data_IF_259663330523
#
_entry.id   IF_259663330523
#
_cell.length_a   1.000
_cell.length_b   1.000
_cell.length_c   1.000
_cell.angle_alpha   90.00
_cell.angle_beta   90.00
_cell.angle_gamma   90.00
#
_symmetry.space_group_name_H-M   'P 1'
#
loop_
_entity.id
_entity.type
_entity.pdbx_description
1 polymer ?
#
# COMPACT_ATOMS: atom_id res chain seq x y z
N UNK A 1 -24.40 0.84 0.74
CA UNK A 1 -22.69 1.24 0.29
C UNK A 1 -21.70 0.81 1.01
N UNK A 2 -21.05 0.17 0.22
CA UNK A 2 -19.60 -0.27 0.95
C UNK A 2 -18.08 0.26 1.00
N UNK A 3 -18.06 1.05 2.21
CA UNK A 3 -17.14 1.66 1.73
C UNK A 3 -15.70 1.28 1.95
N UNK A 4 -14.95 2.10 1.06
CA UNK A 4 -13.57 2.28 0.39
C UNK A 4 -12.62 2.74 1.47
N UNK A 5 -12.01 1.84 2.25
CA UNK A 5 -10.67 2.36 2.51
C UNK A 5 -9.12 2.55 1.81
N UNK A 6 -8.88 3.66 2.26
CA UNK A 6 -7.43 4.03 1.76
C UNK A 6 -6.43 4.38 2.52
N UNK A 7 -5.36 4.38 1.99
CA UNK A 7 -4.19 4.34 3.19
C UNK A 7 -3.07 4.79 1.86
N UNK A 8 -2.69 6.18 1.87
CA UNK A 8 -1.68 7.08 1.48
C UNK A 8 -0.31 6.83 2.58
N UNK A 9 0.90 6.18 1.96
CA UNK A 9 1.80 5.95 2.46
C UNK A 9 2.70 6.90 2.19
N UNK A 10 2.83 8.23 3.00
CA UNK A 10 3.37 9.47 2.56
C UNK A 10 5.02 8.82 2.93
N UNK A 11 5.94 8.46 2.11
CA UNK A 11 7.76 8.91 2.60
C UNK A 11 8.55 9.76 1.64
N UNK A 12 9.07 10.36 2.40
CA UNK A 12 9.90 11.17 1.40
C UNK A 12 10.76 10.60 0.67
N UNK A 13 10.91 9.59 -0.39
CA UNK A 13 11.59 9.90 -1.70
C UNK A 13 12.51 8.65 -1.61
N UNK A 14 12.28 7.86 -0.85
CA UNK A 14 13.25 6.75 -0.56
C UNK A 14 12.55 5.18 -0.83
N UNK A 15 13.79 4.48 -1.52
CA UNK A 15 13.65 3.46 -2.13
C UNK A 15 12.98 2.12 -1.14
N UNK A 16 12.98 2.35 0.18
CA UNK A 16 12.26 1.68 1.61
C UNK A 16 10.79 1.63 0.96
N UNK A 17 10.25 3.10 0.44
CA UNK A 17 8.36 2.73 0.99
C UNK A 17 7.89 1.76 0.01
N UNK A 18 7.95 1.45 -0.97
CA UNK A 18 7.67 0.16 -1.32
C UNK A 18 8.00 -1.22 -1.24
N UNK A 19 9.17 -1.27 -0.12
CA UNK A 19 9.57 -2.71 1.00
C UNK A 19 8.20 -2.60 2.10
N UNK A 20 8.03 -1.43 2.61
CA UNK A 20 7.58 -1.12 3.09
C UNK A 20 5.82 -1.44 3.31
N UNK A 21 5.03 -1.15 1.72
CA UNK A 21 3.97 -1.31 1.36
C UNK A 21 3.98 -2.65 0.97
N UNK A 22 4.75 -3.00 0.68
CA UNK A 22 4.65 -4.43 0.51
C UNK A 22 5.08 -5.46 1.94
N UNK A 23 5.10 -5.27 2.94
CA UNK A 23 5.31 -6.02 4.10
C UNK A 23 3.99 -5.43 4.65
N UNK A 24 3.33 -4.05 4.27
CA UNK A 24 2.07 -3.75 4.79
C UNK A 24 1.18 -4.54 3.98
N UNK A 25 1.17 -5.08 2.87
CA UNK A 25 0.11 -5.37 1.90
C UNK A 25 0.00 -7.15 2.53
N UNK A 26 1.00 -7.45 2.30
CA UNK A 26 1.51 -9.03 2.86
C UNK A 26 0.53 -9.23 3.66
N UNK A 27 0.93 -8.36 5.06
CA UNK A 27 0.12 -8.09 6.93
C UNK A 27 -1.10 -8.42 6.06
N UNK A 28 -1.57 -7.64 5.16
CA UNK A 28 -3.32 -7.25 5.13
C UNK A 28 -3.72 -8.52 4.50
N UNK A 29 -3.13 -8.92 3.33
CA UNK A 29 -3.42 -10.48 2.50
C UNK A 29 -3.55 -11.63 3.92
N UNK A 30 -2.73 -11.70 4.95
CA UNK A 30 -2.72 -12.85 5.45
C UNK A 30 -4.09 -12.73 6.62
N UNK A 31 -4.23 -11.87 6.90
CA UNK A 31 -5.50 -11.26 7.23
C UNK A 31 -6.69 -11.42 6.63
N UNK A 32 -6.85 -12.09 4.99
CA UNK A 32 -8.32 -12.20 4.27
C UNK A 32 -8.42 -11.11 3.67
N UNK A 33 -7.43 -9.85 3.88
CA UNK A 33 -8.19 -8.42 2.87
C UNK A 33 -7.78 -8.07 1.59
N UNK A 34 -8.87 -8.03 0.80
CA UNK A 34 -8.30 -7.85 -1.10
C UNK A 34 -7.68 -6.14 -0.62
N UNK A 35 -6.40 -6.43 -1.13
CA UNK A 35 -5.26 -5.28 -1.31
C UNK A 35 -5.31 -4.60 -2.62
N UNK A 36 -5.20 -3.53 -3.29
CA UNK A 36 -4.42 -3.18 -4.40
C UNK A 36 -3.56 -2.11 -4.28
N UNK A 37 -2.64 -2.02 -4.76
CA UNK A 37 -1.24 -1.24 -4.52
C UNK A 37 -1.18 -0.61 -5.74
N UNK A 38 -1.36 0.80 -5.46
CA UNK A 38 -1.17 1.74 -6.68
C UNK A 38 0.62 2.52 -6.08
N UNK A 39 1.01 2.81 -7.54
CA UNK A 39 2.68 3.63 -7.10
C UNK A 39 2.12 4.74 -8.45
N UNK A 40 2.54 5.74 -7.39
CA UNK A 40 3.21 6.85 -8.30
C UNK A 40 3.48 6.89 -9.81
N UNK A 41 3.74 7.30 -10.77
CA UNK A 41 4.40 6.68 -12.03
C UNK A 41 5.48 8.00 -12.00
N UNK A 42 6.59 7.08 -12.55
CA UNK A 42 8.03 8.07 -12.15
C UNK A 42 7.39 9.24 -13.15
N UNK A 43 7.61 10.22 -12.78
CA UNK A 43 7.99 11.24 -13.18
C UNK A 43 8.92 11.68 -14.99
#
# INVERSE_FOLDING_TARGET
>A
MSQLRTVQVLGGGSAGSSAHVGSLAAGLVARGVQVTVCAPAAV
#
